data_IF_096454800284
#
_entry.id   IF_096454800284
#
_cell.length_a   1.000
_cell.length_b   1.000
_cell.length_c   1.000
_cell.angle_alpha   90.00
_cell.angle_beta   90.00
_cell.angle_gamma   90.00
#
_symmetry.space_group_name_H-M   'P 1'
#
loop_
_entity.id
_entity.type
_entity.pdbx_description
1 polymer ?
#
# COMPACT_ATOMS: atom_id res chain seq x y z
N UNK A 1 -18.46 -11.35 -3.63
CA UNK A 1 -18.33 -10.39 -2.93
C UNK A 1 -16.90 -11.59 -1.84
N UNK A 2 -16.20 -10.89 -0.84
CA UNK A 2 -15.16 -11.66 -0.16
C UNK A 2 -16.08 -11.48 1.23
N UNK A 3 -15.88 -12.21 1.76
CA UNK A 3 -15.87 -12.21 3.63
C UNK A 3 -14.21 -12.17 4.65
N UNK A 4 -14.66 -12.51 5.39
CA UNK A 4 -13.66 -11.91 6.69
C UNK A 4 -12.94 -13.81 7.03
N UNK A 5 -13.14 -14.53 6.21
CA UNK A 5 -12.39 -16.04 6.61
C UNK A 5 -12.60 -17.01 7.28
N UNK A 6 -13.95 -17.02 8.07
CA UNK A 6 -14.72 -17.95 8.90
C UNK A 6 -15.82 -18.75 8.15
N UNK A 7 -16.17 -19.91 8.88
CA UNK A 7 -17.25 -20.75 8.47
C UNK A 7 -17.87 -21.01 9.74
N UNK A 8 -19.29 -20.93 9.89
CA UNK A 8 -20.16 -21.24 11.04
C UNK A 8 -21.02 -21.86 10.96
N UNK A 9 -21.87 -22.46 12.10
CA UNK A 9 -22.80 -23.73 12.45
C UNK A 9 -24.34 -22.88 13.39
N UNK A 10 -25.23 -22.91 13.06
CA UNK A 10 -26.18 -22.84 13.48
C UNK A 10 -26.38 -23.87 15.22
N UNK A 11 -26.55 -23.12 16.15
CA UNK A 11 -26.82 -23.95 17.01
C UNK A 11 -28.25 -23.88 17.39
N UNK A 12 -28.99 -24.72 17.79
CA UNK A 12 -30.50 -24.55 18.68
C UNK A 12 -30.52 -23.79 19.91
N UNK A 13 -30.51 -22.96 20.36
CA UNK A 13 -30.29 -22.57 22.16
C UNK A 13 -32.08 -23.22 22.84
N UNK A 14 -31.32 -24.16 23.93
CA UNK A 14 -32.42 -25.41 24.30
C UNK A 14 -32.81 -24.41 25.26
N UNK A 15 -32.11 -23.38 25.95
CA UNK A 15 -32.64 -22.58 27.31
C UNK A 15 -32.89 -21.31 26.81
N UNK A 16 -32.41 -20.50 25.66
CA UNK A 16 -33.13 -19.73 25.17
C UNK A 16 -34.40 -19.18 24.34
N UNK A 17 -34.88 -20.61 23.35
CA UNK A 17 -35.58 -20.45 22.80
C UNK A 17 -35.45 -20.19 20.77
N UNK A 18 -34.26 -20.15 20.77
CA UNK A 18 -33.90 -19.88 19.54
C UNK A 18 -32.78 -20.35 19.05
N UNK A 19 -31.84 -19.38 18.08
CA UNK A 19 -30.89 -20.32 17.22
C UNK A 19 -29.04 -19.31 17.23
N UNK A 20 -28.60 -19.69 17.87
CA UNK A 20 -26.70 -18.80 17.76
C UNK A 20 -26.28 -19.30 16.79
N UNK A 21 -25.16 -18.13 16.33
CA UNK A 21 -24.52 -18.30 14.94
C UNK A 21 -23.11 -18.78 15.65
N UNK A 22 -22.20 -19.85 15.24
CA UNK A 22 -21.20 -20.16 16.20
C UNK A 22 -20.17 -20.78 15.30
N UNK A 23 -19.14 -19.61 15.27
CA UNK A 23 -17.68 -19.91 14.64
C UNK A 23 -17.29 -21.33 14.43
N UNK A 24 -17.52 -22.06 13.36
CA UNK A 24 -16.71 -23.67 13.35
C UNK A 24 -15.47 -23.63 13.15
N UNK A 25 -14.96 -22.68 12.43
CA UNK A 25 -13.86 -22.75 11.62
C UNK A 25 -13.13 -21.06 11.27
N UNK A 26 -11.89 -21.25 11.64
CA UNK A 26 -11.10 -19.64 10.90
C UNK A 26 -10.81 -20.68 9.24
N UNK A 27 -10.84 -20.14 8.30
CA UNK A 27 -9.96 -19.93 7.13
C UNK A 27 -8.12 -19.66 7.15
N UNK A 28 -7.32 -20.62 7.18
CA UNK A 28 -6.14 -20.20 7.10
C UNK A 28 -5.57 -19.17 5.92
N UNK A 29 -5.21 -17.98 7.00
CA UNK A 29 -4.12 -16.51 6.21
C UNK A 29 -5.93 -16.33 5.68
N UNK A 30 -6.30 -16.77 6.44
CA UNK A 30 -7.90 -15.48 6.62
C UNK A 30 -7.98 -14.39 6.85
N UNK A 31 -8.37 -13.04 6.81
CA UNK A 31 -8.57 -12.03 7.66
C UNK A 31 -9.16 -12.40 9.42
N UNK A 32 -9.77 -13.16 9.35
CA UNK A 32 -10.00 -13.58 11.26
C UNK A 32 -8.78 -14.15 11.77
N UNK A 33 -8.35 -14.97 10.94
CA UNK A 33 -7.06 -15.97 11.63
C UNK A 33 -5.91 -14.75 11.51
N UNK A 34 -5.71 -14.16 10.44
CA UNK A 34 -4.97 -12.83 10.73
C UNK A 34 -4.44 -12.11 12.07
N UNK A 35 -6.04 -11.61 11.90
CA UNK A 35 -6.13 -10.45 13.09
C UNK A 35 -6.06 -11.14 14.53
N UNK A 36 -6.97 -12.76 14.72
CA UNK A 36 -6.29 -13.44 16.26
C UNK A 36 -7.22 -12.77 17.38
N UNK A 37 -8.34 -12.50 16.87
CA UNK A 37 -9.06 -11.74 18.00
C UNK A 37 -10.45 -12.76 18.32
N UNK A 38 -11.16 -13.54 16.74
CA UNK A 38 -12.19 -14.59 16.66
C UNK A 38 -11.46 -15.80 16.68
N UNK A 39 -11.74 -16.29 17.47
CA UNK A 39 -11.40 -18.21 17.93
C UNK A 39 -13.30 -18.98 17.14
N UNK A 40 -12.06 -20.25 17.02
CA UNK A 40 -14.05 -21.39 17.08
C UNK A 40 -14.19 -21.06 18.34
N UNK A 41 -15.33 -21.62 18.45
CA UNK A 41 -16.32 -21.30 19.38
C UNK A 41 -17.25 -20.06 19.63
N UNK A 42 -16.72 -18.91 19.10
CA UNK A 42 -17.27 -17.70 19.84
C UNK A 42 -18.51 -18.11 19.36
N UNK A 43 -19.52 -17.04 19.86
CA UNK A 43 -21.20 -16.81 18.82
C UNK A 43 -21.21 -15.53 18.23
N UNK A 44 -21.29 -15.79 17.43
CA UNK A 44 -21.46 -14.14 16.22
C UNK A 44 -23.36 -13.98 16.97
N UNK A 45 -23.31 -12.47 17.23
CA UNK A 45 -24.48 -11.94 17.53
C UNK A 45 -25.02 -11.14 16.80
N UNK A 46 -24.21 -9.73 16.65
CA UNK A 46 -24.22 -8.50 15.46
C UNK A 46 -23.16 -9.21 14.21
N UNK A 47 -23.58 -8.33 13.20
CA UNK A 47 -23.10 -7.79 12.24
C UNK A 47 -23.30 -6.52 11.51
N UNK A 48 -21.99 -5.21 11.96
CA UNK A 48 -22.13 -3.95 11.66
C UNK A 48 -23.89 -3.62 12.63
N UNK A 49 -23.60 -3.94 13.64
CA UNK A 49 -24.68 -3.25 14.70
C UNK A 49 -26.07 -4.31 14.26
N UNK A 50 -26.23 -4.98 13.67
CA UNK A 50 -27.69 -5.62 12.94
C UNK A 50 -27.79 -6.94 13.39
N UNK A 51 -28.73 -7.28 14.72
CA UNK A 51 -28.56 -8.54 15.43
C UNK A 51 -28.74 -9.68 14.09
N UNK A 52 -28.42 -10.50 14.78
CA UNK A 52 -28.86 -11.91 13.24
C UNK A 52 -29.83 -13.24 13.87
N UNK A 53 -31.06 -12.78 15.06
CA UNK A 53 -31.65 -13.44 15.71
C UNK A 53 -32.66 -13.62 14.75
N UNK A 54 -33.51 -15.02 14.39
CA UNK A 54 -34.38 -14.95 13.19
C UNK A 54 -33.87 -14.93 11.81
N UNK A 55 -32.53 -14.30 11.45
CA UNK A 55 -31.79 -14.34 10.14
C UNK A 55 -31.40 -15.79 9.51
N UNK A 56 -31.99 -16.18 8.56
CA UNK A 56 -31.19 -17.51 7.80
C UNK A 56 -30.02 -17.40 7.58
N UNK A 57 -29.22 -18.62 7.53
CA UNK A 57 -27.63 -18.62 7.05
C UNK A 57 -27.63 -17.85 5.57
N UNK A 58 -28.35 -17.48 4.97
CA UNK A 58 -27.77 -16.87 3.45
C UNK A 58 -27.99 -15.54 3.78
N UNK A 59 -29.12 -14.89 4.62
CA UNK A 59 -28.93 -13.60 4.98
C UNK A 59 -27.62 -13.38 6.11
N UNK A 60 -27.16 -13.92 6.78
CA UNK A 60 -26.03 -13.41 7.70
C UNK A 60 -24.73 -13.70 6.71
N UNK A 61 -24.86 -14.49 5.53
CA UNK A 61 -23.48 -14.40 4.79
C UNK A 61 -23.28 -13.44 4.02
N UNK A 62 -25.04 -12.58 3.60
CA UNK A 62 -24.93 -11.55 3.22
C UNK A 62 -24.55 -10.41 3.84
N UNK A 63 -25.09 -10.46 5.01
CA UNK A 63 -23.89 -9.39 5.87
C UNK A 63 -22.76 -9.47 6.26
N UNK A 64 -22.05 -10.71 6.26
CA UNK A 64 -21.07 -10.80 6.54
C UNK A 64 -19.74 -10.23 5.50
N UNK A 65 -20.38 -10.66 4.05
CA UNK A 65 -20.05 -10.30 2.70
C UNK A 65 -19.81 -9.11 2.20
N UNK A 66 -19.02 -8.72 1.32
CA UNK A 66 -19.39 -7.10 1.15
C UNK A 66 -17.57 -7.11 0.00
N UNK A 67 -17.53 -6.08 -0.69
CA UNK A 67 -16.64 -5.63 -1.68
C UNK A 67 -15.77 -5.76 -1.17
N UNK A 68 -14.03 -6.39 -1.04
CA UNK A 68 -12.79 -6.35 -0.86
C UNK A 68 -11.68 -5.04 -0.14
N UNK A 69 -11.27 -5.17 0.97
CA UNK A 69 -10.95 -3.98 0.96
C UNK A 69 -12.04 -3.38 2.38
N UNK A 70 -13.06 -3.56 2.25
CA UNK A 70 -14.09 -2.85 2.99
C UNK A 70 -14.19 -3.91 4.26
N UNK A 71 -14.61 -3.13 5.72
CA UNK A 71 -14.42 -3.47 6.81
C UNK A 71 -15.99 -3.90 7.51
N UNK A 72 -15.93 -4.85 7.84
CA UNK A 72 -17.08 -4.98 8.62
C UNK A 72 -16.89 -5.39 10.36
N UNK A 73 -17.72 -5.06 11.32
CA UNK A 73 -17.71 -5.16 12.63
C UNK A 73 -18.87 -5.98 13.00
N UNK A 74 -18.07 -6.91 13.81
CA UNK A 74 -18.65 -8.39 14.46
C UNK A 74 -18.50 -8.35 15.65
N UNK A 75 -19.99 -8.35 16.48
CA UNK A 75 -20.21 -8.66 17.84
C UNK A 75 -20.49 -9.89 17.74
N UNK A 76 -19.45 -10.41 19.19
CA UNK A 76 -19.47 -12.18 19.29
C UNK A 76 -19.82 -12.13 21.02
N UNK A 77 -19.82 -13.55 21.00
CA UNK A 77 -19.80 -13.58 22.83
C UNK A 77 -18.81 -14.91 22.83
N UNK A 78 -18.06 -14.75 24.00
CA UNK A 78 -17.31 -15.71 24.47
C UNK A 78 -17.51 -16.13 26.09
N UNK A 79 -17.24 -16.96 26.76
CA UNK A 79 -17.43 -16.86 28.10
C UNK A 79 -18.01 -16.04 28.97
N UNK A 80 -19.01 -16.16 28.30
CA UNK A 80 -20.41 -14.94 28.68
C UNK A 80 -20.39 -13.46 28.32
N UNK A 81 -19.15 -13.05 28.20
CA UNK A 81 -18.67 -11.83 27.72
C UNK A 81 -18.86 -11.45 26.42
N UNK A 82 -19.30 -9.82 25.91
CA UNK A 82 -19.51 -9.51 24.63
C UNK A 82 -18.48 -8.69 24.24
N UNK A 83 -18.25 -9.19 23.30
CA UNK A 83 -17.09 -8.20 22.58
C UNK A 83 -16.77 -7.96 21.32
N UNK A 84 -16.26 -7.20 20.60
CA UNK A 84 -16.51 -6.60 19.05
C UNK A 84 -14.97 -6.50 18.69
N UNK A 85 -14.84 -6.71 16.77
CA UNK A 85 -13.50 -6.59 16.65
C UNK A 85 -14.22 -6.20 15.41
N UNK A 86 -13.70 -5.09 14.62
CA UNK A 86 -13.50 -4.65 13.24
C UNK A 86 -12.58 -5.59 12.50
N UNK A 87 -12.92 -6.21 11.54
CA UNK A 87 -12.38 -7.28 10.25
C UNK A 87 -12.39 -6.70 9.08
N UNK A 88 -11.29 -6.51 7.93
CA UNK A 88 -11.43 -6.08 6.49
C UNK A 88 -12.04 -7.71 5.61
N UNK A 89 -12.62 -7.16 4.69
CA UNK A 89 -12.79 -8.34 4.00
C UNK A 89 -11.66 -8.15 3.02
N UNK A 90 -11.69 -10.13 2.77
CA UNK A 90 -10.74 -10.04 1.66
C UNK A 90 -10.60 -12.02 1.27
N UNK A 91 -9.36 -11.84 0.19
CA UNK A 91 -9.18 -13.36 -0.22
C UNK A 91 -7.75 -13.67 0.57
N UNK A 92 -7.97 -14.89 1.14
CA UNK A 92 -6.77 -15.59 1.92
C UNK A 92 -5.44 -15.30 1.26
N UNK A 93 -5.05 -15.38 0.54
CA UNK A 93 -3.68 -14.67 -0.49
C UNK A 93 -3.45 -14.14 -0.14
N UNK A 94 -4.34 -12.53 -0.22
CA UNK A 94 -4.04 -11.28 0.10
C UNK A 94 -3.27 -11.09 1.80
N UNK A 95 -4.41 -11.62 2.22
CA UNK A 95 -3.89 -11.23 4.05
C UNK A 95 -2.98 -12.76 4.19
N UNK A 96 -2.48 -13.44 3.77
CA UNK A 96 -0.82 -14.47 3.70
C UNK A 96 -0.05 -13.94 3.21
N UNK A 97 0.27 -12.77 2.28
CA UNK A 97 1.36 -12.34 1.24
C UNK A 97 1.14 -10.76 1.95
N UNK A 98 -0.07 -10.24 3.00
CA UNK A 98 0.08 -8.71 3.56
C UNK A 98 1.53 -7.98 3.85
N UNK A 99 1.53 -8.60 4.50
CA UNK A 99 3.36 -8.33 5.27
C UNK A 99 4.65 -7.94 4.28
N UNK A 100 4.91 -8.85 3.63
CA UNK A 100 5.42 -8.93 2.31
C UNK A 100 5.54 -8.25 1.52
N UNK A 101 3.78 -8.07 0.85
CA UNK A 101 3.60 -7.25 -0.33
C UNK A 101 3.57 -5.71 0.23
N UNK A 102 3.23 -5.29 1.73
CA UNK A 102 3.45 -4.07 1.88
C UNK A 102 4.71 -3.79 1.99
N UNK A 103 6.03 -4.70 2.62
CA UNK A 103 7.25 -4.56 2.60
C UNK A 103 7.67 -3.70 1.16
N UNK A 104 7.10 -5.21 -0.07
CA UNK A 104 8.07 -4.50 -1.09
C UNK A 104 7.10 -3.39 -1.85
N UNK A 105 5.91 -3.04 -1.29
CA UNK A 105 5.19 -1.28 -1.60
C UNK A 105 6.46 -0.58 -1.23
N UNK A 106 6.47 -0.60 0.28
CA UNK A 106 7.52 0.29 0.92
C UNK A 106 9.35 0.68 0.26
N UNK A 107 9.50 -0.50 0.01
CA UNK A 107 10.80 -0.80 -0.82
C UNK A 107 10.65 0.27 -2.43
N UNK A 108 9.82 -0.24 -3.21
CA UNK A 108 9.35 0.29 -4.40
C UNK A 108 9.05 1.73 -4.27
N UNK A 109 8.60 2.30 -3.24
CA UNK A 109 8.27 3.59 -2.99
C UNK A 109 9.50 4.54 -2.51
N UNK A 110 10.37 4.22 -2.01
CA UNK A 110 12.13 4.55 -1.65
C UNK A 110 12.76 4.40 -2.75
N UNK A 111 12.58 3.34 -3.95
CA UNK A 111 13.50 3.36 -5.26
C UNK A 111 12.83 4.22 -5.60
N UNK A 112 11.63 4.60 -6.08
CA UNK A 112 11.04 6.01 -6.82
C UNK A 112 11.86 7.38 -6.32
N UNK A 113 11.52 7.50 -4.71
CA UNK A 113 12.70 8.56 -4.43
C UNK A 113 13.52 8.51 -4.88
N UNK A 114 14.61 7.61 -4.69
CA UNK A 114 15.97 7.42 -5.39
C UNK A 114 16.06 7.74 -6.68
N UNK A 115 15.28 7.13 -7.46
CA UNK A 115 15.38 7.38 -9.31
C UNK A 115 14.50 8.73 -9.33
N UNK A 116 14.36 9.38 -8.54
CA UNK A 116 14.00 10.72 -8.67
C UNK A 116 15.09 11.63 -8.69
N UNK A 117 15.66 11.29 -7.48
CA UNK A 117 16.96 11.99 -7.01
C UNK A 117 17.75 12.03 -8.11
N UNK A 118 18.28 10.19 -8.69
CA UNK A 118 19.09 10.43 -9.90
C UNK A 118 18.54 11.04 -11.17
N UNK A 119 17.65 11.37 -11.56
CA UNK A 119 16.46 11.60 -12.47
C UNK A 119 17.33 13.17 -12.70
N UNK A 120 17.14 14.11 -11.72
CA UNK A 120 17.48 15.60 -11.23
C UNK A 120 18.92 15.54 -11.11
N UNK A 121 19.77 14.49 -10.96
CA UNK A 121 20.97 14.67 -10.72
C UNK A 121 21.66 14.51 -12.16
N UNK A 122 21.18 13.85 -13.06
CA UNK A 122 21.56 13.44 -14.44
C UNK A 122 21.19 14.69 -14.81
N UNK A 123 20.11 15.64 -14.76
CA UNK A 123 19.57 17.08 -15.69
C UNK A 123 20.26 18.16 -15.00
N UNK A 124 21.23 18.12 -14.15
CA UNK A 124 22.03 19.42 -13.45
C UNK A 124 23.38 18.99 -14.35
N UNK A 125 23.97 17.56 -14.42
CA UNK A 125 24.99 17.35 -14.90
C UNK A 125 25.09 17.57 -15.80
N UNK A 126 23.82 17.56 -17.02
CA UNK A 126 23.94 18.05 -18.47
C UNK A 126 23.71 19.20 -18.62
N UNK A 127 23.19 20.15 -17.68
CA UNK A 127 23.15 21.79 -17.95
C UNK A 127 24.70 22.25 -17.76
N UNK A 128 25.30 21.49 -16.59
CA UNK A 128 26.82 21.88 -16.27
C UNK A 128 28.01 21.86 -17.16
N UNK A 129 28.00 20.33 -17.86
CA UNK A 129 28.44 20.18 -19.44
C UNK A 129 28.06 21.18 -20.67
N UNK A 130 26.54 21.27 -20.79
CA UNK A 130 26.57 22.33 -21.74
C UNK A 130 27.21 23.83 -21.42
N UNK A 131 27.10 23.87 -19.84
CA UNK A 131 27.57 25.55 -19.79
C UNK A 131 29.17 25.56 -20.07
N UNK A 132 30.09 23.89 -19.51
CA UNK A 132 31.41 24.13 -19.70
C UNK A 132 31.48 24.64 -20.87
N UNK A 133 31.15 23.34 -21.95
CA UNK A 133 31.41 23.87 -23.60
C UNK A 133 31.16 24.69 -23.93
N UNK A 134 30.14 25.47 -23.47
CA UNK A 134 29.74 26.92 -24.04
C UNK A 134 30.99 27.71 -23.32
N UNK A 135 31.36 27.83 -22.49
CA UNK A 135 32.49 28.49 -22.14
C UNK A 135 33.95 28.54 -22.61
N UNK A 136 33.92 26.99 -22.99
CA UNK A 136 35.10 26.48 -23.49
C UNK A 136 34.98 27.47 -24.99
N UNK A 137 34.06 27.36 -25.49
CA UNK A 137 33.93 28.42 -26.87
C UNK A 137 34.18 29.83 -26.81
N UNK A 138 33.38 29.97 -26.04
CA UNK A 138 34.17 31.61 -25.79
C UNK A 138 35.60 31.61 -25.37
N UNK A 139 36.36 30.79 -24.53
CA UNK A 139 37.36 31.17 -24.57
C UNK A 139 38.17 30.82 -25.62
N UNK A 140 38.48 30.14 -26.60
CA UNK A 140 38.93 29.66 -27.99
C UNK A 140 38.63 31.41 -28.57
N UNK A 141 37.48 31.87 -28.73
CA UNK A 141 37.11 32.87 -29.24
C UNK A 141 38.17 34.06 -29.38
N UNK A 142 38.01 34.23 -27.58
CA UNK A 142 39.08 34.99 -26.93
C UNK A 142 40.24 34.61 -27.53
N UNK A 143 41.02 33.58 -27.50
CA UNK A 143 42.46 32.88 -27.73
C UNK A 143 42.43 34.01 -29.22
N UNK A 144 41.31 33.53 -30.31
CA UNK A 144 41.67 33.78 -31.49
C UNK A 144 41.75 35.00 -31.66
N UNK A 145 41.08 36.30 -31.27
CA UNK A 145 40.68 37.52 -30.95
C UNK A 145 42.13 38.05 -31.12
N UNK A 146 42.99 37.50 -29.46
CA UNK A 146 44.40 38.25 -28.97
C UNK A 146 45.59 37.87 -30.34
N UNK A 147 44.91 36.59 -30.73
CA UNK A 147 46.54 36.18 -31.40
C UNK A 147 45.97 36.90 -33.11
N UNK A 148 45.03 37.36 -33.71
CA UNK A 148 44.89 38.51 -34.49
C UNK A 148 45.67 39.88 -33.95
N UNK A 149 45.36 40.30 -32.94
CA UNK A 149 45.54 41.78 -32.73
C UNK A 149 46.59 41.68 -31.77
N UNK A 150 47.73 40.59 -31.58
CA UNK A 150 49.03 40.19 -31.32
C UNK A 150 49.82 40.20 -32.86
N UNK A 151 49.50 39.44 -33.95
CA UNK A 151 50.09 39.64 -35.28
C UNK A 151 49.75 41.18 -36.18
N UNK A 152 48.65 42.16 -36.26
CA UNK A 152 48.52 43.24 -35.80
C UNK A 152 49.29 44.20 -35.65
N UNK A 153 50.18 44.03 -34.21
CA UNK A 153 50.75 44.72 -33.73
C UNK A 153 52.49 44.69 -34.21
N UNK A 154 52.46 43.30 -34.17
CA UNK A 154 53.73 43.06 -34.78
C UNK A 154 53.84 43.59 -35.97
N UNK A 155 52.66 43.83 -37.18
CA UNK A 155 53.11 44.15 -38.49
C UNK A 155 53.39 45.78 -38.46
N UNK A 156 52.44 46.63 -37.62
CA UNK A 156 52.57 48.40 -37.58
C UNK A 156 54.07 48.44 -37.12
N UNK A 157 54.68 47.72 -35.82
CA UNK A 157 56.05 47.91 -35.62
C UNK A 157 57.05 47.69 -36.73
N UNK A 158 57.15 47.06 -37.58
CA UNK A 158 57.82 46.70 -39.18
C UNK A 158 57.86 47.44 -40.40
N UNK A 159 56.71 48.46 -40.23
CA UNK A 159 56.34 49.24 -41.35
C UNK A 159 56.64 51.25 -40.67
N UNK A 160 57.29 50.59 -39.71
CA UNK A 160 57.97 52.54 -39.03
C UNK A 160 59.60 51.61 -38.93
#
# INVERSE_FOLDING_TARGET
>A
SFGIGITFSRIEDTEGGGSRIRIKQLVKHGSAETDGTLKEGDFITHVNGVSLVGMDDDEIRNFIRGPSGTSVQIKYQRDSTNKEVCLTRGNAGYWGLREELEALRMSFASLEVEKKGLKQGMLELQRRYEAEKAHRVEVEEKLQALDLESKSVKRSHREQ
#
